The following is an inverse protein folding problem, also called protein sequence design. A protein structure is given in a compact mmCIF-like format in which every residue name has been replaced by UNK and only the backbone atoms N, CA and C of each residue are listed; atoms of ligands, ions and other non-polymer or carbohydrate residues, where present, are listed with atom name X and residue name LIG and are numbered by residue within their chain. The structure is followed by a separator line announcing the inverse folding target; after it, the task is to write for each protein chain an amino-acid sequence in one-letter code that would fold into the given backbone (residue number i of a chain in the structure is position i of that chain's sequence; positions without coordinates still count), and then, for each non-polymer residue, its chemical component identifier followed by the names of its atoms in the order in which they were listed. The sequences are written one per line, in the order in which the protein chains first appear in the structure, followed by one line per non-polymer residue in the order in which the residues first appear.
data_IF_667123946208
#
_entry.id   IF_667123946208
#
_cell.length_a   1.000
_cell.length_b   1.000
_cell.length_c   1.000
_cell.angle_alpha   90.00
_cell.angle_beta   90.00
_cell.angle_gamma   90.00
#
_symmetry.space_group_name_H-M   'P 1'
#
loop_
_entity.id
_entity.type
_entity.pdbx_description
1 polymer ?
#
# COMPACT_ATOMS: atom_id res chain seq x y z
N UNK A 1 4.76 10.04 11.42
CA UNK A 1 6.58 10.09 11.63
C UNK A 1 7.30 9.68 10.66
N UNK A 2 7.27 8.37 9.70
CA UNK A 2 7.89 7.91 8.82
C UNK A 2 8.36 9.21 7.99
N UNK A 3 7.34 9.58 7.61
CA UNK A 3 8.11 10.74 6.41
C UNK A 3 8.18 12.17 6.80
N UNK A 4 8.16 12.86 8.21
CA UNK A 4 9.15 13.55 8.58
C UNK A 4 10.28 12.58 9.39
N UNK A 5 10.73 11.74 9.42
CA UNK A 5 11.77 11.14 9.47
C UNK A 5 12.50 11.48 8.37
N UNK A 6 12.11 10.76 6.98
CA UNK A 6 12.58 11.00 5.80
C UNK A 6 12.78 12.51 5.85
N UNK A 7 12.37 13.28 6.14
CA UNK A 7 12.08 14.85 5.64
C UNK A 7 13.78 15.08 6.57
N UNK A 8 13.60 14.60 7.63
CA UNK A 8 14.50 15.01 8.77
C UNK A 8 15.97 14.68 8.27
N UNK A 9 16.11 13.79 7.53
CA UNK A 9 17.40 13.20 6.81
C UNK A 9 17.50 13.94 5.77
N UNK A 10 16.74 14.16 5.12
CA UNK A 10 17.15 14.75 3.51
C UNK A 10 17.44 16.23 4.23
N UNK A 11 17.19 16.91 5.00
CA UNK A 11 17.52 18.34 5.86
C UNK A 11 18.98 18.25 6.65
N UNK A 12 19.61 16.88 6.60
CA UNK A 12 20.81 16.32 7.73
C UNK A 12 20.50 16.59 8.99
N UNK A 13 19.19 16.66 9.78
CA UNK A 13 18.72 16.85 10.66
C UNK A 13 18.94 14.87 11.40
N UNK A 14 20.06 14.49 11.45
CA UNK A 14 19.87 12.85 11.74
C UNK A 14 19.78 12.26 12.59
N UNK A 15 19.94 13.43 14.08
CA UNK A 15 18.83 13.28 15.60
C UNK A 15 17.69 13.44 15.41
N UNK A 16 17.06 14.19 14.93
CA UNK A 16 15.48 14.45 14.64
C UNK A 16 15.17 12.79 14.04
N UNK A 17 15.59 13.00 12.76
CA UNK A 17 15.37 10.90 11.81
C UNK A 17 15.11 10.36 12.64
N UNK A 18 16.32 10.11 13.77
CA UNK A 18 15.97 8.99 14.54
C UNK A 18 15.09 9.16 15.75
N UNK A 19 14.72 10.25 16.26
CA UNK A 19 13.78 10.14 17.05
C UNK A 19 12.29 10.01 16.13
N UNK A 20 11.89 10.49 15.31
CA UNK A 20 11.01 10.43 14.32
C UNK A 20 10.80 8.80 14.02
N UNK A 21 12.03 8.22 14.01
CA UNK A 21 11.66 6.40 13.70
C UNK A 21 11.36 5.83 15.04
N UNK A 22 11.90 6.30 16.19
CA UNK A 22 11.45 5.52 17.37
C UNK A 22 10.01 5.78 18.05
N UNK A 23 9.50 7.33 17.56
CA UNK A 23 8.18 7.10 17.96
C UNK A 23 6.86 6.65 16.45
N UNK A 24 7.34 6.63 15.62
CA UNK A 24 6.83 5.56 14.39
C UNK A 24 6.66 4.04 14.92
N UNK A 25 8.05 3.27 15.41
CA UNK A 25 7.96 2.42 16.41
C UNK A 25 7.24 2.49 17.48
N UNK A 26 7.35 2.67 18.34
CA UNK A 26 6.33 2.95 19.94
C UNK A 26 4.99 3.29 19.35
N UNK A 27 4.16 4.02 18.29
CA UNK A 27 2.60 4.33 17.91
C UNK A 27 2.50 2.65 17.26
N UNK A 28 3.51 2.03 15.93
CA UNK A 28 3.15 0.92 15.48
C UNK A 28 2.85 -0.11 16.79
N UNK A 29 3.77 -0.58 17.84
CA UNK A 29 3.63 -1.33 18.69
C UNK A 29 1.99 -0.69 19.71
N UNK A 30 1.79 0.62 19.67
CA UNK A 30 0.51 0.77 20.44
C UNK A 30 -0.97 0.19 19.59
N UNK A 31 -0.40 0.56 18.50
CA UNK A 31 -1.85 0.44 17.65
C UNK A 31 -1.83 -1.29 17.41
N UNK A 32 -0.72 -2.59 17.28
CA UNK A 32 -0.82 -3.77 17.54
C UNK A 32 -1.48 -4.43 18.84
N UNK A 33 -1.01 -3.24 19.92
CA UNK A 33 -1.30 -3.53 21.47
C UNK A 33 -3.28 -3.01 21.38
N UNK A 34 -3.34 -2.15 20.96
CA UNK A 34 -4.82 -1.69 21.41
C UNK A 34 -6.00 -1.59 20.38
N UNK A 35 -5.02 -1.93 18.67
CA UNK A 35 -6.42 -1.99 17.72
C UNK A 35 -6.64 -3.72 17.31
N UNK A 36 -5.84 -4.58 17.20
CA UNK A 36 -5.23 -5.68 17.26
C UNK A 36 -6.22 -6.64 17.95
N UNK A 37 -7.22 -7.45 17.06
CA UNK A 37 -8.52 -8.55 17.12
C UNK A 37 -7.75 -9.68 17.36
N UNK A 38 -7.43 -10.75 18.39
CA UNK A 38 -6.77 -11.77 17.87
C UNK A 38 -7.75 -12.81 17.61
N UNK A 39 -9.18 -12.85 17.56
CA UNK A 39 -10.30 -13.74 17.07
C UNK A 39 -10.22 -12.92 15.73
N UNK A 40 -10.92 -12.06 15.21
CA UNK A 40 -10.89 -11.43 14.12
C UNK A 40 -9.47 -11.70 13.31
N UNK A 41 -8.68 -11.61 14.03
CA UNK A 41 -7.44 -11.37 13.00
C UNK A 41 -7.11 -10.04 11.76
N UNK A 42 -7.55 -9.03 12.53
CA UNK A 42 -7.72 -7.42 12.04
C UNK A 42 -7.65 -6.48 13.09
N UNK A 43 -6.75 -5.26 12.87
CA UNK A 43 -7.45 -4.10 13.60
C UNK A 43 -8.59 -3.36 13.03
N UNK A 44 -8.78 -3.26 14.37
CA UNK A 44 -10.58 -2.63 14.60
C UNK A 44 -10.27 -1.52 15.37
N UNK A 45 -10.97 -0.22 15.21
CA UNK A 45 -11.31 0.85 15.87
C UNK A 45 -11.72 0.75 17.48
N UNK A 46 -11.08 1.23 18.00
CA UNK A 46 -12.04 1.08 19.49
C UNK A 46 -11.87 2.51 20.10
N UNK A 47 -12.54 2.23 21.37
CA UNK A 47 -13.30 2.97 22.46
C UNK A 47 -13.32 3.10 23.73
N UNK A 48 -13.31 3.65 24.48
CA UNK A 48 -13.18 4.03 25.97
C UNK A 48 -13.98 4.26 26.46
N UNK A 49 -15.34 3.90 27.96
CA UNK A 49 -15.85 4.65 28.45
C UNK A 49 -15.08 5.40 29.33
N UNK A 50 -16.09 7.09 29.30
CA UNK A 50 -15.32 8.06 29.95
C UNK A 50 -15.38 6.93 31.60
N UNK A 51 -13.85 7.31 32.33
CA UNK A 51 -13.52 6.79 33.43
C UNK A 51 -13.73 5.23 33.75
N UNK A 52 -13.56 4.08 32.62
CA UNK A 52 -13.34 2.83 32.26
C UNK A 52 -11.77 2.60 32.04
N UNK A 53 -11.39 1.40 32.40
CA UNK A 53 -9.90 1.45 31.90
C UNK A 53 -10.13 0.12 30.79
N UNK A 54 -11.25 0.04 30.65
CA UNK A 54 -11.45 -1.60 30.08
C UNK A 54 -11.36 -0.93 28.22
N UNK A 55 -10.59 -1.15 27.71
CA UNK A 55 -10.85 -0.84 25.92
C UNK A 55 -11.70 -1.70 24.95
N UNK A 56 -12.21 -1.16 24.06
CA UNK A 56 -13.47 -2.08 23.43
C UNK A 56 -13.17 -2.26 22.03
N UNK A 57 -13.95 -2.37 21.18
CA UNK A 57 -13.31 -2.83 19.82
C UNK A 57 -14.81 -2.97 18.92
N UNK A 58 -14.88 -1.81 18.05
CA UNK A 58 -16.55 -2.04 17.27
C UNK A 58 -15.88 -3.24 16.40
N UNK A 59 -17.03 -4.64 16.51
CA UNK A 59 -16.72 -5.74 15.56
C UNK A 59 -17.34 -5.17 13.98
N UNK A 60 -16.92 -4.25 13.19
CA UNK A 60 -17.29 -3.86 11.75
C UNK A 60 -16.30 -3.70 10.91
N UNK A 61 -16.74 -4.83 10.31
CA UNK A 61 -15.49 -4.80 9.20
C UNK A 61 -15.16 -3.57 8.24
N UNK A 62 -13.90 -2.63 8.12
CA UNK A 62 -14.11 -1.75 7.24
C UNK A 62 -12.68 -1.85 6.75
N UNK A 63 -12.68 -0.56 5.72
CA UNK A 63 -10.73 -0.03 5.22
C UNK A 63 -9.86 -0.04 6.52
N UNK A 64 -10.26 0.43 7.49
CA UNK A 64 -9.34 0.69 8.67
C UNK A 64 -8.62 -0.74 9.31
N UNK A 65 -9.50 -1.59 9.23
CA UNK A 65 -8.55 -3.27 9.53
C UNK A 65 -7.49 -3.63 8.72
N UNK A 66 -6.95 -2.74 7.46
CA UNK A 66 -5.90 -3.01 6.83
C UNK A 66 -5.14 -1.80 6.72
N UNK A 67 -5.54 -0.36 7.44
CA UNK A 67 -4.70 0.85 7.00
C UNK A 67 -3.37 0.54 8.16
N UNK A 68 -3.11 0.06 9.13
CA UNK A 68 -1.99 -0.43 10.00
C UNK A 68 -1.01 -0.71 9.08
N UNK A 69 -1.19 -2.04 8.35
CA UNK A 69 -0.56 -2.54 6.52
C UNK A 69 -0.25 -1.54 6.17
N UNK A 70 -1.58 -0.54 4.90
CA UNK A 70 -1.00 0.26 4.78
C UNK A 70 -0.31 1.35 5.00
N UNK A 71 -0.18 1.98 6.17
CA UNK A 71 1.03 2.82 6.89
C UNK A 71 2.07 2.29 6.94
N UNK A 72 1.98 0.86 7.17
CA UNK A 72 4.06 0.15 7.63
C UNK A 72 3.58 0.43 9.07
N UNK A 73 2.41 0.66 9.73
CA UNK A 73 2.37 0.99 11.10
C UNK A 73 1.95 -0.56 12.03
N UNK A 74 2.74 -1.02 12.24
CA UNK A 74 2.78 -2.89 12.39
C UNK A 74 4.31 -2.94 12.80
N UNK A 75 4.14 -3.60 14.03
CA UNK A 75 5.99 -4.50 14.34
C UNK A 75 5.64 -6.09 13.56
N UNK A 76 4.27 -6.44 13.66
CA UNK A 76 4.25 -8.02 13.37
C UNK A 76 3.80 -8.41 11.72
N UNK A 77 4.66 -9.01 11.07
CA UNK A 77 4.55 -9.34 9.56
C UNK A 77 3.44 -10.36 9.75
N UNK A 78 2.98 -11.00 10.88
CA UNK A 78 1.59 -11.93 10.35
C UNK A 78 0.62 -11.83 10.81
N UNK A 79 0.48 -9.93 11.70
CA UNK A 79 -0.50 -9.60 11.64
C UNK A 79 -1.00 -8.92 10.21
N UNK A 80 -0.12 -8.37 9.53
CA UNK A 80 -0.76 -7.46 8.16
C UNK A 80 -1.03 -8.51 7.07
N UNK A 81 -0.23 -9.59 6.78
CA UNK A 81 -0.83 -11.03 6.29
C UNK A 81 -1.84 -11.76 6.73
N UNK A 82 -2.38 -11.97 7.85
CA UNK A 82 -3.70 -12.38 8.20
C UNK A 82 -4.76 -11.48 7.93
N UNK A 83 -4.32 -9.92 7.91
CA UNK A 83 -5.23 -9.22 7.52
C UNK A 83 -5.86 -9.12 6.25
N UNK A 84 -4.40 -9.12 5.37
CA UNK A 84 -4.52 -8.85 3.93
C UNK A 84 -4.81 -10.58 3.57
N UNK A 85 -4.85 -12.23 3.82
CA UNK A 85 -5.37 -13.26 3.63
C UNK A 85 -7.00 -13.38 3.88
N UNK A 86 -7.09 -13.14 4.90
CA UNK A 86 -8.46 -13.29 5.46
C UNK A 86 -9.31 -12.24 5.03
N UNK A 87 -9.08 -10.90 5.27
CA UNK A 87 -9.91 -10.17 5.03
C UNK A 87 -10.15 -9.31 3.74
N UNK A 88 -8.76 -8.56 3.35
CA UNK A 88 -8.71 -8.04 2.06
C UNK A 88 -9.10 -8.39 0.85
N UNK A 89 -8.09 -9.67 0.96
CA UNK A 89 -8.73 -10.67 -0.34
C UNK A 89 -9.57 -11.62 -0.51
N UNK A 90 -10.42 -11.92 0.56
CA UNK A 90 -11.50 -12.53 1.08
C UNK A 90 -13.11 -11.94 0.26
N UNK A 91 -13.42 -12.78 -0.90
CA UNK A 91 -14.30 -12.02 -2.16
C UNK A 91 -16.05 -11.82 -1.38
N UNK A 92 -15.76 -12.71 0.02
CA UNK A 92 -17.19 -12.02 1.02
C UNK A 92 -17.22 -10.86 1.51
N UNK A 93 -15.99 -10.12 1.67
CA UNK A 93 -15.61 -9.21 2.18
C UNK A 93 -15.66 -7.88 1.36
N UNK A 94 -14.13 -7.69 0.89
CA UNK A 94 -13.90 -6.57 0.16
C UNK A 94 -12.97 -7.12 -1.21
N UNK A 95 -12.82 -8.51 -1.29
CA UNK A 95 -12.60 -9.01 -2.95
C UNK A 95 -13.44 -9.56 -3.42
N UNK A 96 -14.59 -8.83 -3.51
CA UNK A 96 -15.94 -9.21 -4.63
C UNK A 96 -15.72 -9.09 -6.13
N UNK A 97 -16.93 -8.86 -6.50
CA UNK A 97 -17.09 -8.49 -8.25
C UNK A 97 -16.01 -7.34 -7.94
N UNK A 98 -16.66 -6.32 -7.95
CA UNK A 98 -16.15 -4.85 -7.41
C UNK A 98 -15.47 -4.53 -6.37
N UNK A 99 -13.92 -4.52 -6.64
CA UNK A 99 -13.26 -4.52 -4.93
C UNK A 99 -13.28 -3.08 -4.19
N UNK A 100 -13.31 -3.53 -2.50
CA UNK A 100 -12.49 -2.27 -1.81
C UNK A 100 -13.81 -1.84 -1.51
N UNK A 101 -15.03 -2.18 -0.87
CA UNK A 101 -16.15 -1.40 -0.41
C UNK A 101 -16.14 -0.94 0.89
N UNK A 102 -16.12 0.25 1.19
CA UNK A 102 -15.99 0.81 2.64
C UNK A 102 -16.70 0.28 3.84
N UNK A 103 -17.44 -0.62 3.63
CA UNK A 103 -17.77 -1.72 4.39
C UNK A 103 -17.77 -3.31 3.82
N UNK A 104 -17.18 -4.78 4.33
CA UNK A 104 -17.31 -5.23 4.24
C UNK A 104 -18.50 -6.10 3.51
N UNK A 105 -18.66 -6.72 2.41
CA UNK A 105 -19.68 -6.96 1.89
C UNK A 105 -20.64 -8.17 2.52
N UNK A 106 -20.37 -8.85 3.56
CA UNK A 106 -20.80 -9.87 4.73
C UNK A 106 -21.04 -8.94 5.82
N UNK A 107 -20.77 -7.97 6.44
CA UNK A 107 -20.73 -7.28 7.64
C UNK A 107 -22.31 -6.51 7.46
N UNK A 108 -23.27 -6.54 8.32
CA UNK A 108 -24.88 -6.61 9.04
C UNK A 108 -24.50 -4.82 8.92
N UNK A 109 -23.86 -4.15 8.94
CA UNK A 109 -23.89 -2.52 8.28
C UNK A 109 -23.67 -2.06 7.16
N UNK A 110 -23.41 -3.13 6.12
CA UNK A 110 -23.01 -3.18 4.81
C UNK A 110 -24.78 -2.51 3.95
N UNK A 111 -25.01 -1.29 3.43
CA UNK A 111 -26.33 -1.15 2.97
C UNK A 111 -26.59 -0.59 1.64
N UNK A 112 -26.69 -1.43 1.29
CA UNK A 112 -26.54 -1.19 -0.35
C UNK A 112 -27.38 0.27 -0.46
N UNK A 113 -28.88 0.39 0.41
CA UNK A 113 -29.76 1.27 -0.37
C UNK A 113 -29.39 2.60 -0.06
N UNK A 114 -28.45 2.87 1.25
CA UNK A 114 -27.54 4.03 1.52
C UNK A 114 -26.31 4.13 0.70
N UNK A 115 -26.29 4.87 -0.83
CA UNK A 115 -24.88 5.38 -1.29
C UNK A 115 -23.75 6.11 0.14
N UNK A 116 -22.61 5.73 0.03
CA UNK A 116 -21.82 6.98 0.56
C UNK A 116 -21.01 5.54 1.80
N UNK A 117 -20.75 5.73 2.77
CA UNK A 117 -19.57 5.05 3.81
C UNK A 117 -20.77 4.08 4.47
N UNK A 118 -21.26 3.37 4.02
CA UNK A 118 -21.83 2.33 4.90
C UNK A 118 -21.99 1.23 3.45
N UNK A 119 -21.79 1.49 2.28
CA UNK A 119 -21.28 0.64 0.98
C UNK A 119 -20.37 0.59 0.07
N UNK A 120 -20.58 2.38 -0.28
CA UNK A 120 -19.59 2.45 -1.44
C UNK A 120 -18.45 2.42 -1.77
N UNK A 121 -17.67 2.23 -3.20
CA UNK A 121 -16.19 1.98 -3.37
C UNK A 121 -15.48 3.46 -3.71
N UNK A 122 -14.76 3.73 -2.20
CA UNK A 122 -13.89 4.57 -2.54
C UNK A 122 -13.24 4.95 -3.09
N UNK A 123 -12.04 5.51 -3.84
CA UNK A 123 -10.84 5.04 -4.29
C UNK A 123 -9.14 5.02 -3.60
N UNK A 124 -9.75 6.09 -2.72
CA UNK A 124 -8.65 6.42 -1.44
C UNK A 124 -8.61 4.82 -0.62
N UNK A 125 -9.56 4.03 0.27
CA UNK A 125 -9.36 3.27 0.35
C UNK A 125 -9.57 1.64 -0.30
N UNK A 126 -9.61 1.78 -1.73
CA UNK A 126 -9.35 0.93 -2.72
C UNK A 126 -7.79 1.05 -3.01
N UNK A 127 -7.36 2.07 -3.23
CA UNK A 127 -6.14 2.87 -3.31
C UNK A 127 -4.83 2.24 -2.44
N UNK A 128 -5.17 2.42 -1.03
CA UNK A 128 -4.71 1.80 0.00
C UNK A 128 -4.43 0.56 0.07
N UNK A 129 -5.15 -0.61 -0.25
CA UNK A 129 -5.63 -1.75 -0.25
C UNK A 129 -3.83 -2.27 -1.51
N UNK A 130 -4.05 -1.58 -2.59
CA UNK A 130 -3.33 -1.58 -3.75
C UNK A 130 -1.69 -2.15 -3.24
N UNK A 131 -1.43 -0.46 -2.00
CA UNK A 131 -0.54 0.08 -1.46
C UNK A 131 -0.15 -1.24 -0.20
N UNK A 132 -0.56 -1.42 0.41
CA UNK A 132 -0.57 -2.92 1.09
C UNK A 132 0.23 -4.12 0.34
N UNK A 133 -1.04 -4.61 -0.38
CA UNK A 133 -0.84 -5.59 -1.47
C UNK A 133 1.14 -5.40 -1.65
N UNK A 134 1.01 -5.07 -2.37
CA UNK A 134 2.66 -4.74 -3.03
C UNK A 134 3.30 -4.41 -2.09
N UNK A 135 3.24 -3.28 -0.88
CA UNK A 135 4.56 -3.49 -0.03
C UNK A 135 4.54 -4.87 0.72
N UNK A 136 3.64 -5.69 1.23
CA UNK A 136 3.90 -6.47 1.41
C UNK A 136 4.14 -7.87 0.88
N UNK A 137 4.26 -7.57 -0.62
CA UNK A 137 4.53 -8.82 -1.58
C UNK A 137 3.49 -9.37 -1.98
N UNK A 138 2.61 -9.33 -1.80
CA UNK A 138 1.16 -9.51 -3.01
C UNK A 138 1.25 -8.91 -4.18
N UNK A 139 2.37 -9.04 -5.32
CA UNK A 139 2.73 -8.48 -6.03
C UNK A 139 1.35 -8.69 -6.80
N UNK A 140 1.22 -10.14 -7.39
CA UNK A 140 -0.08 -10.74 -8.64
C UNK A 140 -1.34 -10.07 -8.06
N UNK A 141 -1.61 -10.15 -6.75
CA UNK A 141 -2.63 -9.73 -6.01
C UNK A 141 -3.57 -8.27 -6.49
N UNK A 142 -1.99 -7.25 -5.82
CA UNK A 142 -2.12 -5.65 -6.67
C UNK A 142 -2.29 -5.61 -8.08
N UNK A 143 -1.65 -6.05 -8.48
CA UNK A 143 -2.12 -5.76 -9.97
C UNK A 143 -3.24 -6.28 -10.40
N UNK A 144 -3.71 -7.57 -9.99
CA UNK A 144 -5.40 -7.98 -10.44
C UNK A 144 -6.18 -7.05 -9.54
N UNK A 145 -5.82 -6.51 -8.52
CA UNK A 145 -6.99 -5.27 -7.81
C UNK A 145 -6.73 -4.51 -8.78
N UNK A 146 -5.66 -3.86 -9.11
CA UNK A 146 -5.30 -2.61 -10.29
C UNK A 146 -6.21 -2.81 -11.37
N UNK A 147 -6.38 -3.87 -12.01
CA UNK A 147 -6.68 -3.97 -13.22
C UNK A 147 -8.09 -4.29 -13.31
N UNK A 148 -9.06 -4.81 -11.83
CA UNK A 148 -10.24 -4.60 -11.41
C UNK A 148 -10.87 -3.29 -11.09
N UNK A 149 -10.13 -2.40 -10.94
CA UNK A 149 -10.79 -0.62 -10.28
C UNK A 149 -10.26 0.20 -11.47
N UNK A 150 -9.55 -0.34 -12.23
CA UNK A 150 -9.68 0.43 -13.46
C UNK A 150 -10.58 0.28 -14.61
N UNK A 151 -10.70 -1.10 -14.70
CA UNK A 151 -12.10 -1.46 -15.47
C UNK A 151 -13.20 -1.14 -15.81
N UNK A 152 -13.28 -0.99 -13.97
CA UNK A 152 -14.45 -0.55 -13.52
C UNK A 152 -14.87 0.69 -13.80
N UNK A 153 -13.53 1.63 -13.36
CA UNK A 153 -13.60 3.00 -14.18
C UNK A 153 -13.60 3.44 -15.11
N UNK A 154 -13.13 2.52 -16.10
CA UNK A 154 -13.76 2.59 -17.62
C UNK A 154 -14.96 2.43 -18.35
N UNK A 155 -15.57 1.76 -16.99
CA UNK A 155 -16.86 1.12 -17.53
C UNK A 155 -17.72 1.45 -17.29
N UNK A 156 -18.22 2.76 -17.36
CA UNK A 156 -19.14 3.93 -17.09
C UNK A 156 -20.15 4.22 -17.72
N UNK A 157 -21.21 4.24 -17.91
CA UNK A 157 -22.13 5.00 -18.34
C UNK A 157 -22.36 6.42 -18.61
N UNK A 158 -23.21 7.05 -19.21
CA UNK A 158 -23.25 8.46 -19.90
C UNK A 158 -22.10 9.42 -19.78
N UNK A 159 -21.71 10.25 -18.73
CA UNK A 159 -20.66 10.47 -19.51
C UNK A 159 -19.36 10.53 -18.61
N UNK A 160 -18.35 9.70 -19.87
CA UNK A 160 -17.09 8.98 -19.67
C UNK A 160 -15.86 10.09 -18.31
N UNK A 161 -16.48 10.05 -17.46
CA UNK A 161 -15.24 10.63 -16.40
C UNK A 161 -14.96 10.17 -15.03
N UNK A 162 -14.54 10.40 -14.05
CA UNK A 162 -14.04 10.08 -12.96
C UNK A 162 -15.13 10.48 -11.99
N UNK A 163 -15.55 9.99 -11.16
CA UNK A 163 -16.27 9.84 -9.60
C UNK A 163 -15.88 9.48 -9.06
N UNK A 164 -16.78 10.41 -7.68
CA UNK A 164 -16.14 10.43 -6.46
C UNK A 164 -16.47 9.00 -5.88
N UNK A 165 -17.46 7.62 -6.16
CA UNK A 165 -17.58 6.84 -5.37
C UNK A 165 -18.32 6.17 -6.75
N UNK A 166 -18.26 4.55 -6.25
CA UNK A 166 -18.89 3.62 -7.32
C UNK A 166 -19.59 2.71 -6.49
N UNK A 167 -20.80 2.20 -7.15
CA UNK A 167 -21.58 1.39 -6.77
C UNK A 167 -20.64 -0.36 -6.15
N UNK A 168 -20.75 -1.22 -5.16
CA UNK A 168 -20.36 -2.42 -5.44
C UNK A 168 -20.96 -3.55 -5.70
N UNK A 169 -22.40 -3.77 -6.09
CA UNK A 169 -22.61 -4.33 -6.70
C UNK A 169 -22.56 -4.14 -7.96
N UNK A 170 -23.08 -2.50 -8.70
CA UNK A 170 -22.90 -2.66 -10.35
C UNK A 170 -21.49 -2.43 -10.69
N UNK A 171 -20.84 -1.89 -10.28
CA UNK A 171 -19.85 -0.82 -10.25
C UNK A 171 -19.61 0.21 -10.94
N UNK A 172 -20.76 0.71 -11.35
CA UNK A 172 -21.14 1.72 -11.82
C UNK A 172 -21.01 3.27 -10.69
N UNK A 173 -21.06 4.01 -11.13
CA UNK A 173 -21.28 5.51 -10.35
C UNK A 173 -23.37 5.80 -10.18
N UNK A 174 -23.11 6.05 -8.60
CA UNK A 174 -24.37 5.97 -8.19
C UNK A 174 -25.01 7.72 -8.42
N UNK A 175 -26.18 7.46 -9.36
CA UNK A 175 -26.69 8.59 -9.60
C UNK A 175 -27.23 9.39 -8.25
N UNK A 176 -27.76 8.94 -7.20
CA UNK A 176 -28.90 9.23 -6.01
C UNK A 176 -28.46 9.23 -5.06
N UNK A 177 -27.63 10.22 -4.15
CA UNK A 177 -27.69 10.09 -2.49
C UNK A 177 -28.84 9.87 -1.91
N UNK A 178 -28.35 9.01 -0.76
CA UNK A 178 -29.41 9.25 0.10
C UNK A 178 -30.53 10.45 0.80
N UNK A 179 -29.86 11.47 0.47
CA UNK A 179 -30.20 13.05 0.58
C UNK A 179 -30.76 13.56 -0.72
N UNK A 180 -30.86 13.16 -2.10
CA UNK A 180 -30.97 13.20 -3.45
C UNK A 180 -30.06 14.06 -4.24
N UNK A 181 -29.08 13.95 -3.83
CA UNK A 181 -27.70 14.67 -4.86
C UNK A 181 -26.99 13.31 -5.61
N UNK A 182 -26.05 13.86 -6.35
CA UNK A 182 -25.47 13.05 -7.35
C UNK A 182 -24.47 13.08 -7.04
N UNK A 183 -23.33 11.75 -7.28
CA UNK A 183 -22.05 11.05 -6.96
C UNK A 183 -21.21 12.54 -7.91
N UNK A 184 -20.02 13.44 -7.20
CA UNK A 184 -19.53 14.07 -7.87
C UNK A 184 -18.71 14.04 -8.90
N UNK A 185 -19.04 14.12 -10.07
CA UNK A 185 -17.95 13.95 -11.64
C UNK A 185 -16.91 14.96 -11.10
N UNK A 186 -16.12 14.60 -12.41
CA UNK A 186 -14.41 15.06 -11.74
C UNK A 186 -14.12 15.38 -10.87
N UNK A 187 -14.22 14.15 -10.08
CA UNK A 187 -13.94 14.41 -8.53
C UNK A 187 -12.27 14.30 -8.32
N UNK A 188 -11.73 15.11 -7.59
CA UNK A 188 -10.24 15.66 -7.73
C UNK A 188 -9.88 14.26 -6.96
N UNK A 189 -10.18 13.83 -5.61
CA UNK A 189 -9.20 12.50 -5.28
C UNK A 189 -9.29 11.37 -6.26
N UNK A 190 -10.60 11.12 -6.67
CA UNK A 190 -10.46 10.06 -7.60
C UNK A 190 -9.60 9.99 -8.73
N UNK A 191 -9.83 11.59 -9.63
CA UNK A 191 -8.71 11.44 -10.22
C UNK A 191 -7.21 11.26 -9.84
N UNK A 192 -6.94 11.56 -8.76
CA UNK A 192 -5.32 11.05 -8.41
C UNK A 192 -5.01 9.79 -8.30
N UNK A 193 -6.23 9.35 -7.51
CA UNK A 193 -5.77 7.73 -7.37
C UNK A 193 -6.08 6.75 -9.15
N UNK A 194 -6.79 7.59 -10.02
CA UNK A 194 -6.74 6.91 -11.21
C UNK A 194 -5.23 6.91 -11.73
N UNK A 195 -4.53 8.09 -11.64
CA UNK A 195 -3.62 8.59 -12.48
C UNK A 195 -2.49 8.07 -11.48
N UNK A 196 -2.30 8.03 -10.33
CA UNK A 196 -1.40 6.89 -9.75
C UNK A 196 -1.46 5.23 -9.79
N UNK A 197 -2.91 5.14 -9.90
CA UNK A 197 -2.96 3.23 -10.56
C UNK A 197 -2.53 2.87 -11.82
N UNK A 198 -2.51 4.22 -12.75
CA UNK A 198 -2.51 4.06 -14.38
C UNK A 198 -0.18 4.28 -14.54
N UNK A 199 -0.42 5.00 -13.85
CA UNK A 199 1.41 5.21 -13.52
C UNK A 199 2.02 3.91 -12.70
N UNK A 200 1.10 2.97 -11.40
CA UNK A 200 1.53 2.33 -10.67
C UNK A 200 2.50 2.66 -9.61
N UNK A 201 2.21 3.77 -9.49
CA UNK A 201 2.96 4.67 -8.19
C UNK A 201 2.63 3.97 -6.80
N UNK A 202 1.34 3.23 -6.48
CA UNK A 202 1.53 2.27 -5.47
C UNK A 202 2.69 1.25 -5.56
N UNK A 203 3.62 1.10 -6.17
CA UNK A 203 4.49 0.16 -6.35
C UNK A 203 6.15 0.51 -5.85
N UNK A 204 6.08 1.85 -4.84
CA UNK A 204 6.81 3.20 -4.64
C UNK A 204 7.33 2.16 -3.37
N UNK A 205 7.08 2.00 -2.44
CA UNK A 205 7.57 0.72 -1.35
C UNK A 205 7.72 -0.61 -1.07
N UNK A 206 8.27 -1.20 -0.73
CA UNK A 206 8.56 -2.33 -0.67
C UNK A 206 9.22 -3.57 0.64
N UNK A 207 8.59 -3.73 1.52
CA UNK A 207 9.45 -4.32 2.17
C UNK A 207 9.89 -5.72 2.21
N UNK A 208 11.12 -5.93 2.75
CA UNK A 208 11.67 -7.28 2.40
C UNK A 208 11.73 -8.03 3.77
N UNK A 209 11.66 -9.46 3.56
CA UNK A 209 10.95 -10.35 4.51
C UNK A 209 12.44 -11.50 4.56
N UNK A 210 12.07 -12.08 5.92
CA UNK A 210 13.15 -12.81 5.67
C UNK A 210 13.59 -13.97 5.30
N UNK A 211 12.54 -14.69 4.02
CA UNK A 211 12.32 -15.46 3.10
C UNK A 211 12.35 -15.01 1.66
N UNK A 212 12.24 -13.34 1.37
CA UNK A 212 12.30 -12.43 0.43
C UNK A 212 13.71 -12.68 -0.22
N UNK A 213 13.66 -13.32 -1.93
CA UNK A 213 14.70 -13.87 -2.78
C UNK A 213 14.59 -12.62 -4.14
N UNK A 214 13.56 -12.19 -3.75
CA UNK A 214 13.52 -10.96 -5.46
C UNK A 214 12.33 -10.34 -4.75
N UNK A 215 12.38 -8.82 -5.62
CA UNK A 215 11.62 -7.93 -5.83
C UNK A 215 11.80 -7.44 -6.95
N UNK A 216 10.29 -6.92 -7.31
CA UNK A 216 10.35 -6.24 -8.37
C UNK A 216 8.85 -5.30 -8.76
N UNK A 217 9.53 -4.25 -9.74
CA UNK A 217 8.80 -3.03 -9.95
C UNK A 217 9.24 -1.68 -10.11
N UNK A 218 8.17 -0.38 -9.89
CA UNK A 218 8.73 0.78 -9.73
C UNK A 218 8.49 1.08 -8.41
N UNK A 219 10.09 0.51 -7.76
CA UNK A 219 10.20 0.41 -6.39
C UNK A 219 11.42 1.88 -6.28
N UNK A 220 10.74 2.72 -4.95
CA UNK A 220 11.87 3.57 -4.51
C UNK A 220 12.58 3.03 -3.91
N UNK A 221 12.13 2.60 -2.61
CA UNK A 221 12.95 2.04 -1.41
C UNK A 221 12.12 0.64 -1.01
N UNK A 222 13.19 -0.16 -0.53
CA UNK A 222 13.13 -1.39 -0.15
C UNK A 222 13.29 -1.27 1.31
N UNK A 223 12.49 -1.89 2.13
CA UNK A 223 13.93 -2.04 3.70
C UNK A 223 13.32 -2.94 4.18
N UNK A 224 14.41 -3.67 5.45
CA UNK A 224 14.12 -4.73 5.81
C UNK A 224 13.08 -4.63 6.88
N UNK A 225 12.18 -5.64 6.65
CA UNK A 225 10.54 -5.14 7.56
C UNK A 225 11.08 -5.29 9.49
N UNK A 226 12.30 -5.98 9.46
CA UNK A 226 12.45 -6.41 11.14
C UNK A 226 12.83 -4.71 11.97
N UNK A 227 14.00 -4.54 10.86
CA UNK A 227 14.83 -3.56 11.21
C UNK A 227 14.56 -2.13 10.88
N UNK A 228 13.63 -2.16 9.36
CA UNK A 228 13.59 -0.77 9.08
C UNK A 228 14.54 -0.24 8.22
N UNK A 229 15.60 -0.94 8.26
CA UNK A 229 16.82 -0.55 7.67
C UNK A 229 16.53 -0.10 6.23
N UNK A 230 17.12 0.89 5.15
CA UNK A 230 17.05 0.48 3.81
C UNK A 230 17.78 -0.14 3.11
N UNK A 231 16.92 -1.48 2.98
CA UNK A 231 18.28 -2.17 1.93
C UNK A 231 18.91 -2.01 0.30
N UNK A 232 17.17 -1.09 -0.38
CA UNK A 232 17.60 -0.57 -1.11
C UNK A 232 17.01 0.82 -1.37
N UNK A 233 17.73 1.97 -2.04
CA UNK A 233 16.29 3.62 -2.46
C UNK A 233 17.33 3.63 -3.72
N UNK A 234 16.49 4.53 -4.33
CA UNK A 234 16.90 5.44 -5.90
C UNK A 234 16.59 6.77 -5.17
N UNK A 235 17.30 7.36 -6.35
CA UNK A 235 16.76 9.25 -5.95
C UNK A 235 16.58 9.67 -7.39
N UNK A 236 15.22 10.04 -7.38
CA UNK A 236 14.87 10.07 -8.89
C UNK A 236 13.44 11.58 -8.80
N UNK A 237 13.00 12.11 -10.45
CA UNK A 237 11.85 12.78 -9.70
C UNK A 237 10.66 12.21 -9.09
N UNK A 238 9.41 12.32 -9.96
CA UNK A 238 8.35 12.19 -9.75
C UNK A 238 8.14 10.70 -10.13
N UNK A 239 8.74 10.07 -11.21
CA UNK A 239 8.57 8.69 -11.31
C UNK A 239 9.91 8.11 -11.18
N UNK A 240 10.03 6.51 -10.86
CA UNK A 240 11.12 5.82 -10.51
C UNK A 240 11.15 4.79 -12.11
N UNK A 241 12.37 4.63 -12.30
CA UNK A 241 12.78 3.02 -13.13
C UNK A 241 12.36 1.74 -12.88
N UNK A 242 11.82 0.81 -13.47
CA UNK A 242 11.52 -0.59 -13.22
C UNK A 242 12.52 -1.45 -12.79
N UNK A 243 12.71 -1.51 -11.25
CA UNK A 243 13.60 -2.49 -10.53
C UNK A 243 13.46 -3.93 -10.90
N UNK A 244 14.50 -4.35 -10.90
CA UNK A 244 14.56 -6.23 -11.06
C UNK A 244 15.93 -6.61 -9.90
N UNK A 245 15.45 -6.97 -8.75
CA UNK A 245 16.04 -6.92 -7.84
C UNK A 245 16.32 -8.43 -7.46
N UNK A 246 17.52 -9.48 -7.32
CA UNK A 246 16.95 -10.87 -6.78
C UNK A 246 18.64 -11.50 -5.96
N UNK A 247 18.15 -12.64 -5.24
CA UNK A 247 19.98 -12.91 -5.00
C UNK A 247 20.31 -13.46 -6.19
N UNK A 248 21.67 -13.46 -6.16
CA UNK A 248 22.65 -14.52 -6.85
C UNK A 248 22.96 -15.61 -6.16
N UNK A 249 22.99 -15.79 -5.38
CA UNK A 249 22.96 -16.93 -4.59
C UNK A 249 22.49 -17.99 -3.88
N UNK A 250 21.07 -17.24 -4.47
CA UNK A 250 19.93 -18.57 -4.03
C UNK A 250 19.29 -18.19 -2.73
N UNK A 251 20.07 -17.49 -1.50
CA UNK A 251 19.89 -17.16 0.03
C UNK A 251 18.78 -15.74 -0.30
N UNK A 252 17.92 -15.65 0.83
CA UNK A 252 16.98 -14.25 0.88
C UNK A 252 17.92 -13.31 0.52
N UNK A 253 17.24 -11.96 0.69
CA UNK A 253 18.29 -11.03 -0.35
C UNK A 253 19.31 -10.48 1.36
N UNK A 254 18.66 -10.38 2.68
CA UNK A 254 19.07 -9.41 3.44
C UNK A 254 20.40 -10.88 4.28
N UNK A 255 20.40 -12.62 3.57
CA UNK A 255 21.73 -12.92 3.81
C UNK A 255 22.17 -12.94 2.92
N UNK A 256 21.86 -12.64 1.45
CA UNK A 256 22.70 -12.56 0.09
C UNK A 256 23.99 -12.31 -0.16
N UNK A 257 25.07 -12.89 -0.07
CA UNK A 257 26.48 -12.30 -0.26
C UNK A 257 26.66 -11.64 -1.87
N UNK A 258 25.83 -12.45 -2.91
CA UNK A 258 25.55 -11.11 -4.02
C UNK A 258 24.15 -10.74 -4.75
N UNK A 259 23.98 -10.19 -5.08
CA UNK A 259 22.34 -9.53 -5.60
C UNK A 259 22.81 -9.77 -7.36
N UNK A 260 21.74 -9.84 -8.11
CA UNK A 260 21.95 -9.57 -9.57
C UNK A 260 20.95 -8.05 -9.58
N UNK A 261 20.74 -6.74 -10.33
CA UNK A 261 20.41 -5.72 -10.13
C UNK A 261 19.88 -5.29 -11.63
N UNK A 262 18.69 -5.03 -12.17
CA UNK A 262 18.82 -4.19 -13.22
C UNK A 262 17.54 -3.12 -12.81
N UNK A 263 17.68 -1.83 -13.67
CA UNK A 263 16.78 -0.73 -13.95
C UNK A 263 16.10 -0.59 -15.57
N UNK A 264 14.94 -0.73 -15.68
CA UNK A 264 14.41 -0.98 -16.74
C UNK A 264 13.51 0.46 -17.01
N UNK A 265 12.81 0.63 -17.96
CA UNK A 265 12.22 1.99 -18.12
C UNK A 265 11.08 2.05 -19.55
N UNK A 266 10.19 0.70 -19.11
CA UNK A 266 9.34 0.36 -20.08
C UNK A 266 8.35 1.41 -20.66
N UNK A 267 8.28 2.12 -20.35
CA UNK A 267 7.48 3.65 -20.71
C UNK A 267 8.36 4.55 -21.31
N UNK A 268 9.74 4.29 -21.87
CA UNK A 268 10.50 5.49 -21.91
C UNK A 268 10.59 6.90 -21.57
N UNK A 269 10.30 6.93 -20.04
CA UNK A 269 10.64 8.70 -19.31
C UNK A 269 11.78 8.75 -19.50
N UNK A 270 12.81 8.12 -19.31
CA UNK A 270 13.80 8.55 -18.81
C UNK A 270 15.03 9.09 -20.07
N UNK A 271 14.59 8.03 -20.88
CA UNK A 271 16.19 7.58 -22.05
C UNK A 271 17.05 7.14 -21.31
N UNK A 272 18.60 7.33 -22.37
CA UNK A 272 19.46 6.85 -21.97
C UNK A 272 19.95 7.26 -20.55
N UNK A 273 19.84 6.70 -19.11
CA UNK A 273 20.40 7.94 -18.22
C UNK A 273 20.81 6.85 -17.51
N UNK A 274 21.79 7.25 -16.28
CA UNK A 274 22.54 6.55 -15.03
C UNK A 274 21.82 7.13 -13.96
N UNK A 275 21.13 6.30 -13.09
CA UNK A 275 20.59 6.43 -12.11
C UNK A 275 21.38 5.82 -10.51
N UNK A 276 21.63 7.38 -9.77
CA UNK A 276 22.08 6.94 -8.24
C UNK A 276 21.00 5.80 -7.51
N UNK A 277 21.82 5.06 -6.91
CA UNK A 277 20.94 3.88 -5.93
C UNK A 277 21.83 3.95 -4.71
N UNK A 278 21.19 3.54 -3.91
CA UNK A 278 22.02 2.85 -2.43
C UNK A 278 21.13 1.60 -2.16
N UNK A 279 22.38 0.51 -2.10
CA UNK A 279 22.25 -1.07 -1.78
C UNK A 279 22.85 -1.09 -0.35
N UNK A 280 22.32 -1.36 0.34
CA UNK A 280 22.54 -1.51 2.21
C UNK A 280 23.56 -0.46 2.45
N UNK A 281 23.36 1.04 2.15
CA UNK A 281 24.16 1.65 2.48
C UNK A 281 25.25 2.04 1.36
N UNK A 282 25.10 1.29 0.69
CA UNK A 282 26.36 1.61 -0.53
C UNK A 282 26.01 2.41 -1.52
N UNK A 283 26.42 3.89 -1.91
CA UNK A 283 26.13 4.11 -3.14
C UNK A 283 26.55 3.52 -4.63
N UNK A 284 25.78 3.65 -5.39
CA UNK A 284 26.36 3.03 -6.58
C UNK A 284 25.54 3.82 -7.72
N UNK A 285 25.80 3.47 -9.00
CA UNK A 285 25.58 4.36 -10.67
C UNK A 285 25.26 3.06 -11.03
N UNK A 286 23.82 3.14 -11.34
CA UNK A 286 23.48 2.12 -12.66
C UNK A 286 22.86 2.40 -13.97
N UNK A 287 23.72 2.46 -14.96
CA UNK A 287 23.16 2.24 -16.63
C UNK A 287 21.73 1.90 -16.64
N UNK A 288 20.78 2.65 -17.06
CA UNK A 288 19.07 1.71 -17.76
C UNK A 288 19.45 0.60 -18.41
N UNK A 289 18.61 -0.48 -18.67
CA UNK A 289 18.95 -1.41 -19.55
C UNK A 289 20.39 -2.82 -19.35
N UNK A 290 21.21 -1.54 -18.36
CA UNK A 290 22.00 -3.37 -17.98
C UNK A 290 21.92 -3.57 -16.91
N UNK A 291 22.38 -5.19 -17.12
CA UNK A 291 22.39 -5.59 -15.63
C UNK A 291 23.79 -5.83 -14.82
N UNK A 292 23.62 -5.48 -13.78
CA UNK A 292 24.83 -5.65 -12.79
C UNK A 292 24.44 -7.04 -11.75
N UNK A 293 26.00 -7.58 -11.59
CA UNK A 293 26.16 -8.55 -10.59
C UNK A 293 26.80 -8.07 -9.62
N UNK A 294 25.93 -7.71 -8.16
CA UNK A 294 26.80 -6.97 -7.03
C UNK A 294 27.89 -7.67 -6.27
N UNK A 295 28.36 -7.56 -5.09
CA UNK A 295 28.37 -7.77 -3.89
C UNK A 295 27.75 -7.25 -2.84
N UNK A 296 26.96 -7.55 -1.77
CA UNK A 296 26.05 -7.05 -0.52
C UNK A 296 26.94 -6.76 0.15
N UNK A 297 28.51 -7.01 0.90
CA UNK A 297 29.24 -7.03 1.29
C UNK A 297 30.60 -6.96 0.82
#
# INVERSE_FOLDING_TARGET
YEAMADWAEDLGKTGEAVQWREEARVLAGKIDHYLWDQELGCWLDGYNWLGSKKYHRFPVLTPALWFPAFAGATLDENKARTAIEKHLLNPQEFYGRYPMPVVAYNDRYFDEKTPGWTASIWLFSAYSALEALFKFGYEKEAEELREKLLAMMADQDGMKGIYETYDPLAGKYKNQWSTGGYSSFQFGWSSAFTLEMVLERYQERRFIFADTRKISGFIRKAEDFKTREAFYKIETGLDAPRLELESADGNPLLQAKSVKIKLSDPYNSFGARTFKIWLQGRQLELELNKQYQLKTQ
#
